data_IF_728437106685
#
_entry.id   IF_728437106685
#
_cell.length_a   1.000
_cell.length_b   1.000
_cell.length_c   1.000
_cell.angle_alpha   90.00
_cell.angle_beta   90.00
_cell.angle_gamma   90.00
#
_symmetry.space_group_name_H-M   'P 1'
#
loop_
_entity.id
_entity.type
_entity.pdbx_description
1 polymer ?
#
# COMPACT_ATOMS: atom_id res chain seq x y z
N UNK A 1 6.51 4.92 17.26
CA UNK A 1 6.44 5.90 15.65
C UNK A 1 5.01 6.44 15.72
N UNK A 2 4.86 7.62 15.18
CA UNK A 2 4.55 8.67 14.78
C UNK A 2 3.45 7.38 13.68
N UNK A 3 1.77 7.65 13.55
CA UNK A 3 1.03 6.81 12.49
C UNK A 3 0.63 8.12 11.67
N UNK A 4 1.22 9.10 11.41
CA UNK A 4 1.45 10.38 10.59
C UNK A 4 2.18 10.53 9.68
N UNK A 5 1.89 10.26 8.22
CA UNK A 5 3.13 11.18 7.10
C UNK A 5 3.77 12.26 7.55
N UNK A 6 4.89 12.99 7.32
CA UNK A 6 5.43 14.14 7.73
C UNK A 6 4.87 15.11 6.93
N UNK A 7 4.72 16.01 7.07
CA UNK A 7 4.65 16.85 6.09
C UNK A 7 4.96 17.60 5.09
N UNK A 8 6.02 17.19 4.73
CA UNK A 8 7.34 16.81 3.75
C UNK A 8 6.62 16.14 2.50
N UNK A 9 6.00 15.11 2.89
CA UNK A 9 5.72 14.64 1.93
C UNK A 9 4.20 15.30 0.86
N UNK A 10 4.37 15.41 -0.04
CA UNK A 10 3.43 16.42 -0.29
C UNK A 10 1.76 15.74 -0.49
N UNK A 11 0.68 16.43 -0.36
CA UNK A 11 -0.50 16.20 -1.28
C UNK A 11 -0.48 15.75 -2.33
N UNK A 12 -0.70 14.30 -3.18
CA UNK A 12 -1.00 14.05 -4.09
C UNK A 12 -2.39 15.37 -4.88
N UNK A 13 -2.09 16.27 -5.71
CA UNK A 13 -2.62 17.10 -6.62
C UNK A 13 -3.12 16.19 -7.43
N UNK A 14 -4.74 16.87 -7.44
CA UNK A 14 -5.99 15.84 -8.45
C UNK A 14 -5.47 15.80 -9.83
N UNK A 15 -4.70 16.92 -10.44
CA UNK A 15 -4.26 17.47 -11.96
C UNK A 15 -2.97 16.43 -12.17
N UNK A 16 -2.01 15.52 -11.15
CA UNK A 16 -1.12 14.83 -11.29
C UNK A 16 0.53 15.62 -11.62
N UNK A 17 0.21 17.63 -11.21
CA UNK A 17 0.92 18.23 -11.58
C UNK A 17 2.29 17.63 -10.37
N UNK A 18 2.43 17.16 -9.24
CA UNK A 18 3.21 17.06 -8.54
C UNK A 18 3.53 15.74 -7.94
N UNK A 19 2.84 15.08 -9.33
CA UNK A 19 3.66 13.40 -9.52
C UNK A 19 4.38 12.84 -9.40
N UNK A 20 5.30 13.12 -9.94
CA UNK A 20 7.25 12.71 -9.88
C UNK A 20 7.34 13.32 -8.83
N UNK A 21 7.51 14.28 -7.86
CA UNK A 21 8.06 14.58 -6.12
C UNK A 21 6.81 13.98 -5.48
N UNK A 22 5.67 13.61 -5.55
CA UNK A 22 4.50 13.08 -4.83
C UNK A 22 5.32 11.51 -4.37
N UNK A 23 5.40 11.14 -5.98
CA UNK A 23 5.70 9.84 -6.02
C UNK A 23 7.04 9.16 -4.86
N UNK A 24 8.23 10.34 -5.69
CA UNK A 24 9.58 9.95 -4.74
C UNK A 24 9.76 9.70 -3.54
N UNK A 25 8.90 11.20 -2.89
CA UNK A 25 8.74 11.33 -1.63
C UNK A 25 8.05 10.22 -0.56
N UNK A 26 7.35 10.44 -1.27
CA UNK A 26 6.07 8.85 -0.84
C UNK A 26 6.82 7.72 -0.82
N UNK A 27 7.27 7.34 -1.49
CA UNK A 27 7.75 5.72 -2.50
C UNK A 27 9.31 5.74 -0.81
N UNK A 28 9.81 6.78 -0.93
CA UNK A 28 10.82 7.17 0.42
C UNK A 28 11.06 7.09 1.59
N UNK A 29 9.70 7.49 1.81
CA UNK A 29 8.80 7.30 3.36
C UNK A 29 8.44 5.61 3.48
N UNK A 30 7.33 4.95 2.74
CA UNK A 30 7.46 3.83 2.59
C UNK A 30 8.21 2.66 2.85
N UNK A 31 9.62 3.29 1.90
CA UNK A 31 10.75 2.51 1.92
C UNK A 31 11.16 2.43 3.47
N UNK A 32 11.45 3.19 3.89
CA UNK A 32 12.08 3.92 5.24
C UNK A 32 11.00 3.47 6.76
N UNK A 33 9.87 3.53 6.35
CA UNK A 33 8.51 2.45 7.28
C UNK A 33 8.64 0.93 6.71
N UNK A 34 8.97 0.02 6.22
CA UNK A 34 9.36 -1.21 5.70
C UNK A 34 7.78 -1.54 4.68
N UNK A 35 6.61 -0.84 4.03
CA UNK A 35 5.21 -1.31 3.49
C UNK A 35 5.86 -0.75 1.52
N UNK A 36 7.08 -0.46 1.20
CA UNK A 36 6.97 -0.25 -0.20
C UNK A 36 6.96 -1.45 -0.72
N UNK A 37 7.17 -2.50 -0.49
CA UNK A 37 7.08 -3.84 -0.89
C UNK A 37 5.93 -4.37 -1.42
N UNK A 38 4.91 -4.10 -0.40
CA UNK A 38 3.09 -4.05 -0.26
C UNK A 38 2.51 -3.12 -1.74
N UNK A 39 3.62 -1.65 -2.19
CA UNK A 39 3.02 -0.92 -3.35
C UNK A 39 3.22 -1.82 -4.38
N UNK A 40 5.00 -2.30 -4.57
CA UNK A 40 5.23 -2.38 -5.64
C UNK A 40 4.47 -4.12 -5.79
N UNK A 41 3.92 -4.62 -4.91
CA UNK A 41 3.36 -6.51 -5.25
C UNK A 41 4.49 -7.21 -4.96
N UNK A 42 5.57 -6.95 -4.36
CA UNK A 42 7.05 -8.06 -3.99
C UNK A 42 6.59 -8.55 -2.71
N UNK A 43 5.38 -8.11 -1.87
CA UNK A 43 5.21 -9.04 -0.81
C UNK A 43 3.51 -8.92 -1.00
N UNK A 44 3.66 -10.93 -1.59
CA UNK A 44 2.24 -11.45 -2.31
C UNK A 44 1.90 -11.51 -0.69
N UNK A 45 0.12 -12.12 -0.77
CA UNK A 45 -0.52 -12.35 0.48
C UNK A 45 0.15 -14.27 0.68
N UNK A 46 0.12 -14.30 1.82
CA UNK A 46 0.66 -15.67 2.23
C UNK A 46 -0.79 -16.28 1.56
N UNK A 47 0.21 -17.26 1.48
CA UNK A 47 -0.72 -18.96 0.74
C UNK A 47 -1.28 -19.74 2.01
N UNK A 48 -2.49 -19.92 1.68
CA UNK A 48 -3.03 -21.71 2.51
C UNK A 48 -2.28 -22.23 2.69
N UNK A 49 -1.53 -23.31 3.41
CA UNK A 49 -1.06 -24.33 3.40
C UNK A 49 -2.11 -25.26 2.59
N UNK A 50 -1.27 -26.15 2.24
CA UNK A 50 -2.09 -27.70 1.05
C UNK A 50 -2.30 -28.60 2.00
N UNK A 51 -1.50 -28.47 3.35
CA UNK A 51 -2.09 -29.99 3.87
C UNK A 51 -2.83 -29.15 5.46
N UNK A 52 -3.92 -29.64 5.09
CA UNK A 52 -5.07 -28.78 6.48
C UNK A 52 -4.46 -29.78 7.96
N UNK A 53 -3.95 -30.68 7.91
CA UNK A 53 -3.62 -31.77 9.32
C UNK A 53 -2.12 -31.10 9.59
N UNK A 54 -1.55 -30.33 8.74
CA UNK A 54 -0.13 -29.89 9.69
C UNK A 54 -0.57 -28.33 10.06
N UNK A 55 -0.73 -29.13 11.69
CA UNK A 55 -1.03 -27.72 12.49
C UNK A 55 0.08 -26.43 12.42
N UNK A 56 0.87 -26.81 12.23
CA UNK A 56 2.04 -25.73 12.86
C UNK A 56 2.18 -25.08 11.51
N UNK A 57 2.49 -25.88 10.36
CA UNK A 57 2.11 -24.84 8.85
C UNK A 57 0.82 -23.69 8.79
N UNK A 58 -0.34 -24.45 9.66
CA UNK A 58 -1.56 -23.87 9.89
C UNK A 58 -0.88 -22.74 10.96
N UNK A 59 -0.55 -22.91 11.57
CA UNK A 59 -0.15 -21.85 12.86
C UNK A 59 1.07 -20.51 12.71
N UNK A 60 1.69 -21.00 11.58
CA UNK A 60 2.53 -20.03 10.79
C UNK A 60 2.13 -19.16 9.42
N UNK A 61 1.34 -19.93 8.98
CA UNK A 61 0.10 -19.38 7.96
C UNK A 61 -1.13 -17.70 8.74
N UNK A 62 -1.60 -18.40 9.82
CA UNK A 62 -2.38 -17.37 10.05
C UNK A 62 -1.47 -16.27 11.05
N UNK A 63 -0.36 -16.74 11.41
CA UNK A 63 0.61 -15.58 12.11
C UNK A 63 0.89 -14.56 10.74
N UNK A 64 1.31 -15.09 9.98
CA UNK A 64 2.27 -14.43 7.80
C UNK A 64 0.70 -13.52 7.91
N UNK A 65 -0.10 -13.82 7.87
CA UNK A 65 -1.25 -12.78 6.68
C UNK A 65 -1.88 -12.37 8.27
N UNK A 66 -2.00 -12.30 9.23
CA UNK A 66 -2.33 -11.29 10.30
C UNK A 66 -1.02 -10.12 10.15
N UNK A 67 0.01 -10.22 10.12
CA UNK A 67 1.20 -9.81 9.91
C UNK A 67 1.00 -8.63 8.48
N UNK A 68 0.69 -9.57 7.31
CA UNK A 68 0.36 -9.36 5.92
C UNK A 68 -0.79 -8.31 5.94
N UNK A 69 -1.89 -8.65 6.87
CA UNK A 69 -2.86 -7.84 6.55
C UNK A 69 -2.95 -6.49 7.58
N UNK A 70 -2.53 -6.52 8.28
CA UNK A 70 -2.24 -5.29 9.19
C UNK A 70 -1.15 -4.29 8.50
N UNK A 71 -0.27 -4.71 7.54
CA UNK A 71 1.18 -4.24 6.72
C UNK A 71 0.42 -3.67 5.55
N UNK A 72 -0.72 -4.26 5.10
CA UNK A 72 -0.94 -4.00 4.45
C UNK A 72 -2.62 -2.73 4.49
N UNK A 73 -2.96 -2.28 5.99
CA UNK A 73 -4.06 -1.89 6.14
C UNK A 73 -3.20 -0.45 6.45
N UNK A 74 -1.90 -0.39 6.84
CA UNK A 74 -1.40 0.39 7.41
C UNK A 74 -0.83 1.27 6.24
N UNK A 75 -0.13 0.69 4.73
CA UNK A 75 0.30 0.97 3.70
C UNK A 75 -1.17 2.25 3.04
N UNK A 76 -2.37 1.37 2.86
CA UNK A 76 -3.71 2.14 2.35
C UNK A 76 -3.93 3.24 3.49
N UNK A 77 -3.18 3.18 4.70
CA UNK A 77 -4.12 4.28 5.87
C UNK A 77 -2.69 5.39 5.71
N UNK A 78 -1.73 4.97 4.88
CA UNK A 78 -0.14 6.01 4.39
C UNK A 78 -0.77 7.16 3.13
N UNK A 79 -1.13 5.74 2.22
CA UNK A 79 -1.81 6.53 0.92
C UNK A 79 -2.89 7.48 0.99
N UNK A 80 -3.69 7.16 1.65
CA UNK A 80 -5.00 7.56 1.89
C UNK A 80 -4.83 8.98 2.73
N UNK A 81 -4.21 9.67 3.61
CA UNK A 81 -3.41 10.51 4.01
C UNK A 81 -2.84 11.73 2.77
N UNK A 82 -2.58 10.87 1.85
CA UNK A 82 -2.04 11.95 0.90
C UNK A 82 -2.75 12.12 -0.78
N UNK A 83 -3.76 11.60 -0.75
CA UNK A 83 -4.48 11.44 -1.94
C UNK A 83 -5.26 12.56 -1.82
N UNK A 84 -6.27 12.84 -2.96
CA UNK A 84 -7.27 13.24 -3.56
C UNK A 84 -8.54 12.55 -2.99
N UNK A 85 -9.64 13.01 -2.44
CA UNK A 85 -10.89 12.61 -2.39
C UNK A 85 -11.33 11.41 -3.86
N UNK A 86 -11.01 12.16 -4.57
CA UNK A 86 -11.21 11.88 -5.98
C UNK A 86 -11.07 10.08 -6.38
N UNK A 87 -9.73 10.29 -6.05
CA UNK A 87 -8.83 8.62 -6.06
C UNK A 87 -8.88 7.72 -4.70
N UNK A 88 -9.12 8.66 -4.00
CA UNK A 88 -9.51 7.60 -2.88
C UNK A 88 -11.37 7.26 -3.26
N UNK A 89 -12.24 7.57 -3.88
CA UNK A 89 -13.30 6.89 -4.22
C UNK A 89 -12.88 6.07 -5.49
N UNK A 90 -12.30 6.35 -6.30
CA UNK A 90 -11.72 5.50 -7.30
C UNK A 90 -11.38 4.06 -7.18
N UNK A 91 -10.36 4.47 -5.85
CA UNK A 91 -9.22 2.88 -5.01
C UNK A 91 -10.04 2.10 -4.48
N UNK A 92 -11.25 2.74 -4.00
CA UNK A 92 -11.64 1.60 -2.75
C UNK A 92 -12.30 0.49 -3.00
N UNK A 93 -12.63 0.55 -4.04
CA UNK A 93 -12.91 -0.98 -4.71
C UNK A 93 -11.99 -1.95 -5.22
N UNK A 94 -11.00 -1.53 -5.18
CA UNK A 94 -9.22 -2.36 -5.38
C UNK A 94 -9.02 -3.39 -4.03
N UNK A 95 -8.46 -4.52 -4.37
CA UNK A 95 -8.21 -5.63 -3.35
C UNK A 95 -6.80 -4.97 -2.68
N UNK A 96 -5.81 -4.45 -3.02
CA UNK A 96 -4.77 -4.39 -2.69
C UNK A 96 -3.91 -2.90 -2.58
N UNK A 97 -3.23 -2.63 -1.64
CA UNK A 97 -2.40 -1.05 -2.22
C UNK A 97 -1.44 -1.38 -3.84
N UNK A 98 -1.11 -2.42 -3.84
CA UNK A 98 -0.65 -2.46 -5.14
C UNK A 98 -1.36 -1.99 -6.53
N UNK A 99 -2.19 -2.63 -6.59
CA UNK A 99 -3.60 -2.61 -6.78
C UNK A 99 -4.05 -0.91 -6.97
N UNK A 100 -3.98 -0.38 -5.92
CA UNK A 100 -4.75 1.23 -5.84
C UNK A 100 -2.83 2.07 -6.70
N UNK A 101 -2.15 1.36 -5.90
CA UNK A 101 -0.78 2.06 -6.41
C UNK A 101 -0.70 2.03 -7.78
N UNK A 102 -1.26 1.08 -8.47
CA UNK A 102 -0.98 0.84 -10.08
C UNK A 102 -2.23 1.73 -11.04
N UNK A 103 -2.92 1.89 -10.13
CA UNK A 103 -4.10 2.80 -11.04
C UNK A 103 -3.78 4.38 -10.97
N UNK A 104 -3.55 4.36 -9.57
CA UNK A 104 -3.02 5.64 -9.63
C UNK A 104 -1.89 6.33 -10.66
N UNK A 105 -1.16 5.63 -10.27
CA UNK A 105 0.52 5.90 -11.38
C UNK A 105 -0.18 5.89 -12.59
N UNK A 106 -0.97 4.89 -13.46
CA UNK A 106 -1.65 5.24 -14.67
C UNK A 106 -2.40 6.59 -14.47
N UNK A 107 -3.56 6.92 -13.56
CA UNK A 107 -4.22 7.78 -13.66
C UNK A 107 -3.23 9.20 -13.79
N UNK A 108 -1.65 9.22 -13.25
CA UNK A 108 -0.78 10.46 -13.31
C UNK A 108 -0.18 10.50 -14.31
N UNK A 109 0.60 9.47 -14.89
CA UNK A 109 1.46 9.42 -15.92
C UNK A 109 0.60 9.19 -17.63
N UNK A 110 -0.97 8.73 -17.01
CA UNK A 110 -1.55 8.71 -18.89
C UNK A 110 -2.48 10.04 -18.53
N UNK A 111 -1.16 10.93 -19.23
CA UNK A 111 -1.47 12.66 -20.40
C UNK A 111 -1.55 12.15 -21.73
#
# INVERSE_FOLDING_TARGET
SSDLLPNSIPKLQSNGENWVIFDARFSDAMNAKGYLGHFMGDVPEPKKPDDDTDSAAQAAHCTALEKWTRNEANARYFLSQRLPNTLLISTKGLATVSSQWAYITRSMTSK
#
